data_IF_984061538069
#
_entry.id   IF_984061538069
#
_cell.length_a   1.000
_cell.length_b   1.000
_cell.length_c   1.000
_cell.angle_alpha   90.00
_cell.angle_beta   90.00
_cell.angle_gamma   90.00
#
_symmetry.space_group_name_H-M   'P 1'
#
loop_
_entity.id
_entity.type
_entity.pdbx_description
1 polymer ?
#
# COMPACT_ATOMS: atom_id res chain seq x y z
N UNK A 1 -67.42 -34.33 10.26
CA UNK A 1 -68.86 -33.03 11.41
C UNK A 1 -68.15 -33.34 12.58
N UNK A 2 -67.39 -32.26 12.91
CA UNK A 2 -66.88 -31.86 14.32
C UNK A 2 -66.35 -32.89 15.35
N UNK A 3 -65.48 -32.69 16.58
CA UNK A 3 -64.90 -31.30 16.63
C UNK A 3 -63.19 -31.80 17.00
N UNK A 4 -62.25 -30.85 17.41
CA UNK A 4 -61.24 -30.29 18.47
C UNK A 4 -60.43 -31.44 18.95
N UNK A 5 -59.07 -31.43 18.65
CA UNK A 5 -57.95 -32.21 19.46
C UNK A 5 -57.12 -30.90 19.75
N UNK A 6 -56.94 -30.84 21.06
CA UNK A 6 -55.98 -29.88 21.38
C UNK A 6 -54.62 -30.46 21.47
N UNK A 7 -53.83 -29.47 21.15
CA UNK A 7 -52.03 -29.47 21.22
C UNK A 7 -51.77 -29.07 22.67
N UNK A 8 -50.60 -30.22 23.52
CA UNK A 8 -50.59 -29.81 24.66
C UNK A 8 -48.84 -29.38 24.60
N UNK A 9 -48.32 -28.66 24.91
CA UNK A 9 -47.23 -28.09 25.80
C UNK A 9 -47.22 -28.18 26.80
N UNK A 10 -45.82 -29.28 26.96
CA UNK A 10 -45.29 -29.58 27.85
C UNK A 10 -44.14 -29.09 28.66
N UNK A 11 -44.45 -29.10 29.87
CA UNK A 11 -44.34 -28.01 30.95
C UNK A 11 -42.72 -29.18 30.99
N UNK A 12 -41.39 -28.35 31.08
CA UNK A 12 -40.24 -29.15 31.83
C UNK A 12 -39.99 -28.21 33.06
N UNK A 13 -39.75 -28.60 34.18
CA UNK A 13 -39.48 -27.81 35.48
C UNK A 13 -37.79 -28.21 35.70
N UNK A 14 -37.19 -27.75 36.03
CA UNK A 14 -35.89 -27.76 36.29
C UNK A 14 -35.45 -26.47 36.86
N UNK A 15 -35.30 -26.54 38.17
CA UNK A 15 -34.58 -26.10 39.01
C UNK A 15 -33.84 -25.45 39.08
N UNK A 16 -33.82 -24.03 40.77
CA UNK A 16 -32.95 -23.52 40.68
C UNK A 16 -31.74 -23.44 41.50
N UNK A 17 -30.67 -22.98 40.58
CA UNK A 17 -29.47 -22.57 41.39
C UNK A 17 -28.99 -20.94 41.37
N UNK A 18 -28.38 -20.74 42.73
CA UNK A 18 -28.09 -19.74 43.05
C UNK A 18 -26.90 -18.72 42.31
N UNK A 19 -27.03 -17.60 42.71
CA UNK A 19 -26.13 -17.01 42.06
C UNK A 19 -24.98 -16.93 42.67
N UNK A 20 -23.43 -17.27 42.37
CA UNK A 20 -22.37 -16.82 42.74
C UNK A 20 -21.98 -15.35 42.14
N UNK A 21 -20.99 -14.76 43.38
CA UNK A 21 -21.12 -13.11 44.03
C UNK A 21 -19.85 -12.68 42.86
N UNK A 22 -19.96 -11.23 42.28
CA UNK A 22 -19.19 -10.83 41.77
C UNK A 22 -17.77 -11.02 42.25
N UNK A 23 -17.01 -11.03 41.51
CA UNK A 23 -15.30 -10.86 41.68
C UNK A 23 -14.87 -9.71 40.96
N UNK A 24 -14.92 -8.72 41.68
CA UNK A 24 -14.11 -7.17 41.10
C UNK A 24 -12.52 -7.48 40.88
N UNK A 25 -12.08 -7.78 40.01
CA UNK A 25 -10.28 -8.13 40.06
C UNK A 25 -9.56 -6.48 39.62
N UNK A 26 -9.44 -5.90 40.79
CA UNK A 26 -8.76 -4.43 40.56
C UNK A 26 -7.70 -4.46 40.02
N UNK A 27 -7.30 -4.29 38.64
CA UNK A 27 -5.98 -4.11 37.89
C UNK A 27 -5.58 -3.20 38.44
N UNK A 28 -4.38 -2.98 39.52
CA UNK A 28 -3.63 -1.99 39.84
C UNK A 28 -2.92 -1.85 38.38
N UNK A 29 -3.04 -0.67 38.29
CA UNK A 29 -2.02 0.38 37.46
C UNK A 29 -0.82 1.19 38.11
N UNK A 30 0.40 0.50 37.76
CA UNK A 30 1.38 0.89 38.16
C UNK A 30 2.68 -0.26 37.27
N UNK A 31 2.92 0.16 36.06
CA UNK A 31 3.88 0.87 36.35
C UNK A 31 4.38 0.90 34.62
N UNK A 32 4.61 2.68 33.83
CA UNK A 32 5.26 3.23 32.61
C UNK A 32 5.47 4.27 33.62
N UNK A 33 6.65 4.95 34.07
CA UNK A 33 7.74 6.05 33.58
C UNK A 33 8.83 5.79 34.20
N UNK A 34 9.75 5.54 33.13
CA UNK A 34 11.26 6.25 33.41
C UNK A 34 11.99 5.69 32.67
N UNK A 35 11.93 6.31 31.38
CA UNK A 35 13.56 6.49 30.76
C UNK A 35 13.33 8.16 30.00
N UNK A 36 13.38 9.36 30.49
CA UNK A 36 13.91 10.51 29.86
C UNK A 36 15.08 11.07 29.48
N UNK A 37 15.43 12.09 28.69
CA UNK A 37 16.58 12.64 28.23
C UNK A 37 17.69 12.06 27.19
N UNK A 38 17.41 11.74 25.95
CA UNK A 38 18.72 11.98 25.11
C UNK A 38 18.33 13.98 25.02
N UNK A 39 19.83 14.41 25.73
CA UNK A 39 20.01 15.60 25.17
C UNK A 39 20.59 15.84 23.84
N UNK A 40 20.28 16.62 23.21
CA UNK A 40 21.02 16.78 21.58
C UNK A 40 21.65 18.31 22.19
N UNK A 41 23.20 18.08 22.07
CA UNK A 41 23.86 18.79 22.23
C UNK A 41 24.38 19.38 20.35
N UNK A 42 23.97 20.61 19.96
CA UNK A 42 24.29 21.11 19.31
C UNK A 42 25.84 21.19 19.04
N UNK A 43 26.12 20.83 18.16
CA UNK A 43 27.69 21.58 17.42
C UNK A 43 27.55 22.14 16.57
N UNK A 44 27.99 23.48 16.38
CA UNK A 44 27.73 24.54 15.01
C UNK A 44 29.20 24.18 14.01
N UNK A 45 28.83 23.33 12.99
CA UNK A 45 29.42 23.68 11.81
C UNK A 45 29.34 24.75 11.22
N UNK A 46 30.70 25.48 11.02
CA UNK A 46 30.41 27.07 10.26
C UNK A 46 31.01 26.44 8.86
N UNK A 47 30.12 26.41 8.26
CA UNK A 47 30.71 27.04 7.04
C UNK A 47 30.54 27.83 5.89
N UNK A 48 31.39 28.81 5.43
CA UNK A 48 31.40 29.90 4.92
C UNK A 48 30.33 30.38 3.67
N UNK A 49 29.68 31.48 3.61
CA UNK A 49 28.97 31.95 2.46
C UNK A 49 30.08 32.39 1.58
N UNK A 50 29.55 32.05 0.13
CA UNK A 50 30.36 32.16 -1.30
C UNK A 50 29.26 33.09 -2.02
N UNK A 51 29.51 34.24 -2.13
CA UNK A 51 28.36 35.40 -3.23
C UNK A 51 29.65 34.91 -4.31
N UNK A 52 28.38 34.61 -5.36
CA UNK A 52 28.49 34.94 -6.76
C UNK A 52 27.71 35.38 -7.46
N UNK A 53 27.85 36.19 -8.07
CA UNK A 53 26.84 37.22 -8.81
C UNK A 53 26.36 36.74 -10.50
N UNK A 54 25.24 37.38 -10.21
CA UNK A 54 25.09 37.17 -12.02
C UNK A 54 26.49 37.19 -12.91
N UNK A 55 26.23 36.58 -13.90
CA UNK A 55 26.47 36.81 -15.55
C UNK A 55 25.97 35.95 -16.63
N UNK A 56 25.05 36.83 -17.50
CA UNK A 56 24.44 36.01 -18.39
C UNK A 56 25.26 35.40 -19.49
N UNK A 57 24.41 34.26 -20.42
CA UNK A 57 24.52 34.33 -21.69
C UNK A 57 25.60 32.54 -22.11
N UNK A 58 24.57 32.26 -23.18
CA UNK A 58 24.86 32.07 -24.18
C UNK A 58 25.05 30.70 -25.00
N UNK A 59 24.37 29.93 -25.38
CA UNK A 59 24.59 28.28 -26.28
C UNK A 59 24.33 27.33 -25.78
N UNK A 60 23.17 26.35 -26.70
CA UNK A 60 22.93 24.91 -26.16
C UNK A 60 24.19 24.17 -26.54
N UNK A 61 24.08 22.89 -25.63
CA UNK A 61 24.88 21.65 -25.98
C UNK A 61 23.88 20.64 -25.55
N UNK A 62 22.97 19.51 -26.31
CA UNK A 62 22.75 18.67 -26.04
C UNK A 62 23.61 17.41 -26.08
N UNK A 63 23.23 17.25 -24.29
CA UNK A 63 23.99 15.57 -23.61
C UNK A 63 23.37 14.76 -23.53
N UNK A 64 23.46 13.84 -24.23
CA UNK A 64 22.78 12.74 -23.59
C UNK A 64 23.79 11.77 -22.29
N UNK A 65 22.99 11.67 -21.33
CA UNK A 65 23.23 10.99 -20.54
C UNK A 65 23.87 9.25 -20.99
N UNK A 66 24.96 9.04 -21.42
CA UNK A 66 25.20 7.52 -21.42
C UNK A 66 25.44 6.76 -19.78
N UNK A 67 24.56 6.07 -19.27
CA UNK A 67 24.55 5.34 -17.93
C UNK A 67 25.53 4.46 -18.38
N UNK A 68 26.84 4.13 -18.42
CA UNK A 68 27.80 3.25 -18.38
C UNK A 68 27.72 2.61 -16.87
N UNK A 69 27.37 1.30 -16.58
CA UNK A 69 27.65 0.52 -15.49
C UNK A 69 28.69 -0.54 -15.77
N UNK A 70 29.72 -0.22 -15.54
CA UNK A 70 30.51 -1.08 -15.57
C UNK A 70 32.27 -0.88 -15.14
N UNK A 71 32.53 -0.81 -13.62
CA UNK A 71 33.79 -0.49 -13.74
C UNK A 71 34.44 -1.68 -13.44
N UNK A 72 35.40 -1.52 -14.80
CA UNK A 72 36.62 -2.13 -15.21
C UNK A 72 37.25 -2.17 -13.68
N UNK A 73 37.91 -3.31 -12.78
CA UNK A 73 39.23 -3.34 -12.39
C UNK A 73 40.09 -3.91 -13.57
N UNK A 74 40.80 -2.46 -13.53
CA UNK A 74 42.23 -2.59 -15.18
C UNK A 74 43.35 -3.46 -13.84
N UNK A 75 43.45 -4.36 -14.31
CA UNK A 75 44.53 -5.23 -13.99
C UNK A 75 45.54 -5.66 -14.97
N UNK A 76 46.41 -4.79 -15.04
CA UNK A 76 47.48 -4.41 -15.92
C UNK A 76 47.94 -5.97 -16.04
N UNK A 77 47.67 -6.81 -17.07
CA UNK A 77 48.16 -8.19 -17.73
C UNK A 77 49.04 -7.88 -18.68
N UNK A 78 50.27 -7.45 -18.18
CA UNK A 78 51.14 -7.41 -19.03
C UNK A 78 51.84 -8.97 -19.13
N UNK A 79 51.37 -10.04 -19.78
CA UNK A 79 51.68 -11.60 -19.85
C UNK A 79 51.58 -11.81 -21.26
N UNK A 80 52.19 -11.63 -21.54
CA UNK A 80 52.06 -13.14 -23.61
C UNK A 80 51.77 -14.39 -22.65
N UNK A 81 50.62 -14.63 -23.91
CA UNK A 81 50.19 -16.00 -23.43
C UNK A 81 50.47 -16.76 -24.67
N UNK A 82 51.57 -17.12 -24.77
CA UNK A 82 52.11 -17.90 -25.93
C UNK A 82 50.78 -18.71 -26.44
N UNK A 83 50.49 -18.32 -28.11
CA UNK A 83 49.72 -19.12 -28.41
C UNK A 83 50.09 -20.54 -28.94
N UNK A 84 49.79 -21.90 -28.24
CA UNK A 84 49.70 -23.02 -28.63
C UNK A 84 48.59 -24.24 -28.44
N UNK A 85 47.80 -23.58 -29.42
CA UNK A 85 46.57 -24.20 -29.89
C UNK A 85 46.59 -25.26 -30.88
N UNK A 86 47.38 -26.57 -29.87
CA UNK A 86 47.35 -27.76 -30.80
C UNK A 86 45.89 -28.48 -30.26
N UNK A 87 45.77 -28.71 -31.52
CA UNK A 87 45.19 -29.86 -32.07
C UNK A 87 43.52 -29.84 -31.42
N UNK A 88 42.44 -29.29 -31.64
CA UNK A 88 41.20 -29.13 -31.56
C UNK A 88 40.60 -31.02 -32.01
N UNK A 89 40.52 -32.08 -30.98
CA UNK A 89 40.11 -33.45 -31.51
C UNK A 89 38.56 -32.99 -31.47
N UNK A 90 38.32 -33.58 -32.40
CA UNK A 90 36.58 -33.75 -32.58
C UNK A 90 35.67 -34.20 -31.36
N UNK A 91 36.29 -34.17 -29.85
CA UNK A 91 35.49 -34.36 -28.82
C UNK A 91 34.29 -34.03 -28.63
N UNK A 92 33.37 -34.99 -28.16
CA UNK A 92 32.25 -34.91 -27.63
C UNK A 92 31.75 -34.06 -26.75
N UNK A 93 30.73 -32.93 -27.36
CA UNK A 93 30.24 -31.75 -26.03
C UNK A 93 29.92 -32.21 -24.81
N UNK A 94 29.68 -33.38 -25.18
CA UNK A 94 29.60 -33.95 -23.45
C UNK A 94 31.14 -34.33 -22.69
N UNK A 95 31.77 -35.26 -23.27
CA UNK A 95 33.09 -35.10 -22.80
C UNK A 95 33.60 -33.62 -22.29
N UNK A 96 33.88 -32.98 -23.14
CA UNK A 96 34.71 -31.38 -22.69
C UNK A 96 33.51 -31.02 -21.44
N UNK A 97 32.39 -31.13 -21.53
CA UNK A 97 32.01 -30.26 -20.44
C UNK A 97 32.29 -31.21 -19.03
N UNK A 98 32.22 -32.69 -19.06
CA UNK A 98 32.48 -33.52 -18.04
C UNK A 98 34.04 -33.36 -17.65
N UNK A 99 34.78 -33.06 -18.37
CA UNK A 99 36.40 -32.88 -17.99
C UNK A 99 36.06 -31.05 -17.41
N UNK A 100 35.61 -30.42 -18.00
CA UNK A 100 35.40 -28.92 -17.38
C UNK A 100 34.90 -29.15 -15.52
N UNK A 101 33.99 -30.22 -15.59
CA UNK A 101 33.52 -30.07 -14.35
C UNK A 101 34.60 -31.06 -13.41
N UNK A 102 35.25 -31.76 -13.85
CA UNK A 102 36.01 -32.57 -13.08
C UNK A 102 37.40 -31.43 -12.79
N UNK A 103 37.78 -30.44 -13.76
CA UNK A 103 38.29 -29.69 -13.31
C UNK A 103 38.32 -28.32 -12.70
N UNK A 104 36.70 -28.55 -11.77
CA UNK A 104 36.56 -27.47 -10.83
C UNK A 104 36.98 -28.05 -9.60
N UNK A 105 37.44 -28.93 -9.53
CA UNK A 105 38.85 -29.65 -8.32
C UNK A 105 40.04 -29.78 -8.60
N UNK A 106 40.94 -28.87 -9.29
CA UNK A 106 41.95 -28.68 -9.88
C UNK A 106 42.76 -28.42 -8.88
N UNK A 107 44.17 -29.01 -8.29
CA UNK A 107 45.39 -28.44 -7.64
C UNK A 107 45.51 -27.03 -8.61
N UNK A 108 45.41 -26.62 -9.63
CA UNK A 108 45.59 -25.02 -9.60
C UNK A 108 44.47 -24.40 -10.12
N UNK A 109 45.31 -23.06 -8.82
CA UNK A 109 43.57 -22.15 -8.65
C UNK A 109 43.34 -21.39 -9.79
N UNK A 110 44.35 -21.34 -10.85
CA UNK A 110 43.83 -20.82 -11.94
C UNK A 110 42.86 -21.76 -13.14
N UNK A 111 43.14 -23.23 -13.14
CA UNK A 111 42.72 -23.88 -13.84
C UNK A 111 41.31 -23.90 -13.35
N UNK A 112 41.04 -24.36 -11.99
CA UNK A 112 39.67 -24.05 -11.31
C UNK A 112 38.72 -22.93 -11.80
N UNK A 113 39.49 -21.74 -11.79
CA UNK A 113 38.81 -19.98 -11.97
C UNK A 113 38.28 -20.37 -13.63
N UNK A 114 39.03 -20.93 -14.55
CA UNK A 114 39.06 -20.76 -16.08
C UNK A 114 38.02 -21.92 -16.44
N UNK A 115 37.94 -23.24 -15.79
CA UNK A 115 36.76 -24.37 -15.48
C UNK A 115 35.53 -23.69 -15.47
N UNK A 116 35.30 -22.26 -13.94
CA UNK A 116 34.27 -21.87 -13.54
C UNK A 116 33.65 -21.01 -14.55
N UNK A 117 34.18 -20.63 -15.13
CA UNK A 117 33.86 -19.43 -16.04
C UNK A 117 33.36 -20.00 -17.23
N UNK A 118 33.93 -20.50 -17.81
CA UNK A 118 33.45 -21.74 -18.74
C UNK A 118 32.14 -22.22 -18.77
N UNK A 119 31.86 -22.56 -17.62
CA UNK A 119 30.59 -23.55 -17.12
C UNK A 119 29.65 -22.37 -16.75
N UNK A 120 29.89 -21.47 -16.25
CA UNK A 120 29.27 -19.87 -16.54
C UNK A 120 28.58 -19.85 -17.61
N UNK A 121 29.46 -19.62 -18.52
CA UNK A 121 29.18 -18.97 -19.62
C UNK A 121 28.87 -20.39 -20.61
N UNK A 122 28.71 -21.70 -20.32
CA UNK A 122 27.92 -22.67 -21.13
C UNK A 122 26.73 -22.63 -20.48
N UNK A 123 26.55 -22.46 -19.23
CA UNK A 123 24.85 -22.52 -18.47
C UNK A 123 23.86 -21.40 -18.77
N UNK A 124 24.85 -20.23 -19.41
CA UNK A 124 23.80 -18.94 -19.59
C UNK A 124 23.81 -19.82 -21.28
N UNK A 125 24.48 -19.86 -22.13
CA UNK A 125 24.51 -20.01 -23.44
C UNK A 125 23.24 -21.36 -24.05
N UNK A 126 23.74 -22.36 -23.28
CA UNK A 126 23.07 -23.62 -23.40
C UNK A 126 22.15 -24.35 -22.82
N UNK A 127 21.77 -23.90 -21.54
CA UNK A 127 21.18 -24.00 -20.34
C UNK A 127 22.01 -24.50 -19.45
N UNK A 128 21.23 -25.47 -17.91
CA UNK A 128 21.76 -25.50 -16.73
C UNK A 128 21.49 -27.31 -16.46
N UNK A 129 20.61 -27.78 -17.03
CA UNK A 129 20.40 -29.62 -17.04
C UNK A 129 21.82 -30.25 -17.37
N UNK A 130 23.04 -29.71 -18.02
CA UNK A 130 23.75 -30.50 -18.52
C UNK A 130 24.76 -30.44 -16.94
N UNK A 131 24.65 -29.08 -16.51
CA UNK A 131 25.59 -28.92 -15.14
C UNK A 131 25.42 -30.09 -14.34
N UNK A 132 24.13 -30.06 -13.90
CA UNK A 132 23.30 -31.16 -13.18
C UNK A 132 24.15 -32.33 -12.49
N UNK A 133 24.79 -32.97 -13.51
CA UNK A 133 25.69 -34.12 -13.64
C UNK A 133 26.74 -33.85 -12.41
N UNK A 134 27.04 -32.79 -12.44
CA UNK A 134 27.79 -32.38 -11.17
C UNK A 134 27.95 -32.08 -10.06
N UNK A 135 26.43 -32.21 -9.47
CA UNK A 135 25.48 -32.25 -8.41
C UNK A 135 25.70 -33.52 -8.07
N UNK A 136 26.00 -35.06 -8.80
CA UNK A 136 26.39 -36.10 -8.15
C UNK A 136 28.14 -36.31 -8.50
N UNK A 137 28.58 -35.64 -8.29
CA UNK A 137 30.10 -35.56 -8.49
C UNK A 137 30.73 -36.22 -7.03
N UNK A 138 31.99 -37.07 -7.20
CA UNK A 138 32.16 -38.06 -6.00
C UNK A 138 33.15 -36.28 -4.93
N UNK A 139 34.02 -36.05 -5.40
CA UNK A 139 33.79 -35.21 -4.77
C UNK A 139 33.27 -33.72 -4.14
N UNK A 140 33.33 -33.19 -2.90
CA UNK A 140 32.18 -32.18 -2.24
C UNK A 140 32.61 -30.75 -3.10
N UNK A 141 33.90 -30.09 -3.44
CA UNK A 141 34.17 -29.36 -3.76
C UNK A 141 33.69 -28.99 -5.13
N UNK A 142 33.24 -29.84 -6.09
CA UNK A 142 32.94 -29.92 -7.24
C UNK A 142 31.60 -29.96 -6.94
N UNK A 143 30.68 -30.58 -6.30
CA UNK A 143 29.60 -30.52 -6.15
C UNK A 143 29.12 -28.89 -5.42
N UNK A 144 29.38 -28.14 -4.94
CA UNK A 144 29.23 -27.10 -4.10
C UNK A 144 29.56 -25.86 -5.55
N UNK A 145 31.10 -26.05 -6.00
CA UNK A 145 31.24 -25.32 -6.81
C UNK A 145 30.06 -25.49 -8.11
N UNK A 146 29.90 -26.22 -8.36
CA UNK A 146 28.35 -26.68 -9.53
C UNK A 146 27.54 -26.16 -9.00
N UNK A 147 26.89 -26.05 -8.21
CA UNK A 147 26.02 -25.50 -7.33
C UNK A 147 25.86 -24.06 -7.35
N UNK A 148 27.11 -23.81 -6.98
CA UNK A 148 26.60 -22.36 -7.07
C UNK A 148 26.85 -21.44 -8.58
N UNK A 149 27.23 -22.44 -9.56
CA UNK A 149 27.53 -21.96 -11.02
C UNK A 149 26.22 -22.03 -11.33
N UNK A 150 25.62 -22.76 -10.85
CA UNK A 150 24.01 -22.87 -11.23
C UNK A 150 22.83 -22.25 -10.81
N UNK A 151 23.25 -21.62 -8.97
CA UNK A 151 22.36 -20.82 -8.69
C UNK A 151 22.75 -18.94 -9.21
N UNK A 152 24.04 -18.93 -9.67
CA UNK A 152 24.37 -17.78 -10.27
C UNK A 152 23.60 -17.86 -11.52
N UNK A 153 23.85 -18.90 -12.65
CA UNK A 153 23.37 -18.70 -13.40
C UNK A 153 21.81 -18.53 -13.73
N UNK A 154 20.88 -19.03 -12.96
CA UNK A 154 19.35 -19.12 -12.80
C UNK A 154 19.01 -17.46 -12.51
N UNK A 155 20.05 -16.89 -11.43
CA UNK A 155 19.77 -15.90 -10.83
C UNK A 155 20.24 -14.54 -11.91
N UNK A 156 20.99 -14.82 -13.22
CA UNK A 156 21.50 -14.14 -14.19
C UNK A 156 20.44 -13.96 -15.36
N UNK A 157 19.88 -15.16 -15.32
CA UNK A 157 18.79 -15.39 -16.24
C UNK A 157 17.16 -14.92 -15.82
N UNK A 158 17.13 -14.83 -14.45
CA UNK A 158 16.44 -13.90 -14.44
C UNK A 158 16.29 -12.69 -14.37
N UNK A 159 16.90 -12.24 -13.85
CA UNK A 159 17.16 -11.12 -14.18
C UNK A 159 17.43 -10.18 -15.39
N UNK A 160 17.87 -11.12 -16.32
CA UNK A 160 17.60 -10.68 -18.09
C UNK A 160 16.52 -10.85 -18.47
N UNK A 161 15.68 -11.81 -17.66
CA UNK A 161 13.83 -12.02 -18.30
C UNK A 161 13.44 -10.79 -17.67
N UNK A 162 13.76 -10.34 -16.11
CA UNK A 162 13.37 -9.25 -15.74
C UNK A 162 13.22 -7.81 -16.45
N UNK A 163 14.47 -7.75 -17.09
CA UNK A 163 14.75 -6.41 -17.70
C UNK A 163 14.10 -6.51 -19.18
N UNK A 164 13.84 -7.65 -19.82
CA UNK A 164 13.19 -7.84 -20.84
C UNK A 164 11.72 -7.92 -20.71
N UNK A 165 11.04 -8.27 -19.39
CA UNK A 165 9.58 -8.04 -19.02
C UNK A 165 9.75 -6.56 -18.73
N UNK A 166 10.79 -5.46 -18.06
CA UNK A 166 10.36 -4.02 -17.78
C UNK A 166 10.50 -3.47 -19.12
N UNK A 167 10.69 -4.24 -20.78
CA UNK A 167 10.90 -3.25 -21.63
C UNK A 167 9.55 -3.53 -22.61
N UNK A 168 8.59 -2.23 -22.45
CA UNK A 168 7.21 -2.77 -23.26
C UNK A 168 6.93 -3.03 -24.52
N UNK A 169 8.34 -3.00 -25.01
CA UNK A 169 8.41 -3.12 -26.70
C UNK A 169 8.77 -5.49 -26.61
N UNK A 170 8.79 -5.99 -25.87
CA UNK A 170 8.37 -7.27 -25.05
C UNK A 170 7.09 -7.45 -24.82
N UNK A 171 6.57 -8.78 -26.21
CA UNK A 171 5.45 -9.18 -25.23
C UNK A 171 5.09 -10.08 -24.24
N UNK A 172 4.45 -9.82 -23.70
CA UNK A 172 4.78 -10.71 -21.81
C UNK A 172 4.61 -12.13 -22.43
N UNK A 173 3.68 -12.25 -23.11
CA UNK A 173 3.09 -13.71 -23.74
C UNK A 173 4.39 -14.71 -24.17
N UNK A 174 5.23 -13.78 -24.20
CA UNK A 174 6.93 -14.56 -24.79
C UNK A 174 7.54 -14.82 -23.14
N UNK A 175 7.43 -14.26 -22.21
CA UNK A 175 8.33 -14.50 -21.03
C UNK A 175 7.19 -15.53 -19.94
N UNK A 176 8.09 -15.69 -19.18
CA UNK A 176 7.69 -16.76 -18.18
C UNK A 176 7.45 -16.24 -16.60
N UNK A 177 6.70 -15.08 -16.54
CA UNK A 177 6.14 -14.51 -15.53
C UNK A 177 5.21 -15.19 -14.95
N UNK A 178 5.57 -15.92 -13.35
CA UNK A 178 4.36 -16.58 -12.87
C UNK A 178 3.51 -15.52 -12.64
N UNK A 179 1.79 -15.43 -12.32
CA UNK A 179 1.28 -14.37 -11.94
C UNK A 179 0.71 -13.52 -12.07
N UNK A 180 1.48 -12.84 -13.61
CA UNK A 180 1.46 -11.37 -13.96
C UNK A 180 0.18 -11.56 -14.16
N UNK A 181 -0.86 -12.23 -15.09
CA UNK A 181 -2.06 -11.67 -15.42
C UNK A 181 -2.88 -11.62 -14.56
N UNK A 182 -3.00 -12.08 -13.15
CA UNK A 182 -4.19 -11.83 -11.96
C UNK A 182 -2.93 -10.59 -11.13
N UNK A 183 -1.72 -9.99 -10.87
CA UNK A 183 -1.49 -8.61 -10.91
C UNK A 183 -1.83 -7.97 -11.87
N UNK A 184 -1.65 -8.11 -12.81
CA UNK A 184 -2.21 -7.14 -14.02
C UNK A 184 -3.38 -6.84 -14.50
N UNK A 185 -4.39 -7.71 -13.78
CA UNK A 185 -5.77 -7.36 -13.49
C UNK A 185 -6.54 -6.31 -12.70
N UNK A 186 -5.70 -6.36 -11.70
CA UNK A 186 -5.66 -5.34 -10.48
C UNK A 186 -4.88 -4.19 -10.35
N UNK A 187 -3.44 -4.39 -10.83
CA UNK A 187 -2.58 -3.27 -11.07
C UNK A 187 -2.48 -2.38 -12.30
N UNK A 188 -2.70 -3.02 -13.67
CA UNK A 188 -2.70 -2.68 -14.77
C UNK A 188 -1.68 -3.31 -15.47
N UNK A 189 -1.40 -3.33 -17.16
CA UNK A 189 -0.01 -3.28 -17.64
C UNK A 189 0.65 -2.41 -18.15
N UNK A 190 0.97 -1.16 -17.76
CA UNK A 190 1.37 -0.09 -18.07
C UNK A 190 3.49 -0.50 -17.25
N UNK A 191 4.05 0.62 -17.57
CA UNK A 191 5.27 0.57 -16.92
C UNK A 191 5.76 0.66 -15.82
N UNK A 192 4.45 1.09 -14.81
CA UNK A 192 4.78 1.25 -13.75
C UNK A 192 4.46 -0.07 -12.69
N UNK A 193 3.21 -0.80 -13.45
CA UNK A 193 2.86 -2.16 -13.00
C UNK A 193 3.52 -3.07 -13.46
N UNK A 194 4.88 -2.99 -14.61
CA UNK A 194 5.75 -4.06 -14.63
C UNK A 194 7.03 -4.01 -14.16
N UNK A 195 7.38 -2.70 -13.44
CA UNK A 195 8.64 -2.37 -12.79
C UNK A 195 7.99 -2.78 -11.25
N UNK A 196 7.27 -2.03 -11.14
CA UNK A 196 6.23 -3.12 -9.16
C UNK A 196 6.47 -4.15 -9.11
N UNK A 197 6.27 -4.88 -10.32
CA UNK A 197 6.20 -6.62 -10.50
C UNK A 197 7.44 -6.90 -10.47
N UNK A 198 8.53 -6.61 -11.26
CA UNK A 198 9.31 -7.31 -11.30
C UNK A 198 10.18 -7.00 -10.28
N UNK A 199 10.33 -5.86 -9.30
CA UNK A 199 10.99 -5.33 -8.15
C UNK A 199 10.29 -6.24 -6.89
N UNK A 200 9.13 -6.53 -6.82
CA UNK A 200 8.54 -7.65 -6.23
C UNK A 200 9.23 -8.87 -6.33
N UNK A 201 9.04 -9.31 -7.54
CA UNK A 201 9.71 -10.95 -8.14
C UNK A 201 10.83 -11.01 -7.60
N UNK A 202 11.35 -9.92 -7.97
CA UNK A 202 13.05 -9.95 -7.41
C UNK A 202 13.13 -10.60 -6.31
N UNK A 203 12.58 -9.28 -5.06
CA UNK A 203 12.57 -9.59 -3.57
C UNK A 203 12.05 -10.62 -3.27
N UNK A 204 11.02 -10.92 -3.68
CA UNK A 204 10.28 -12.17 -3.23
C UNK A 204 9.55 -13.10 -3.95
N UNK A 205 10.70 -14.14 -4.70
CA UNK A 205 10.65 -14.57 -5.92
C UNK A 205 9.30 -15.60 -5.50
N UNK A 206 9.30 -16.13 -4.15
CA UNK A 206 8.21 -17.44 -3.50
C UNK A 206 6.82 -17.23 -3.46
N UNK A 207 6.56 -15.71 -3.09
CA UNK A 207 5.42 -15.22 -3.26
C UNK A 207 3.83 -15.27 -4.22
N UNK A 208 4.59 -14.73 -5.48
CA UNK A 208 3.88 -15.36 -6.73
C UNK A 208 4.01 -16.25 -7.37
N UNK A 209 4.74 -17.39 -6.90
CA UNK A 209 4.11 -18.83 -6.75
C UNK A 209 3.60 -19.25 -6.30
N UNK A 210 2.89 -18.73 -4.87
CA UNK A 210 1.79 -19.62 -4.05
C UNK A 210 0.52 -18.81 -4.56
N UNK A 211 0.77 -17.10 -4.91
CA UNK A 211 -0.77 -16.13 -5.21
C UNK A 211 -1.69 -16.86 -6.49
N UNK A 212 -1.34 -17.73 -7.02
CA UNK A 212 -2.67 -18.47 -8.23
C UNK A 212 -3.25 -19.46 -7.71
N UNK A 213 -3.01 -20.03 -6.56
CA UNK A 213 -3.72 -21.34 -6.06
C UNK A 213 -4.72 -21.07 -4.86
N UNK A 214 -4.60 -20.06 -4.40
CA UNK A 214 -5.35 -20.10 -3.09
C UNK A 214 -5.16 -20.92 -1.84
N UNK A 215 -4.33 -21.46 -2.26
CA UNK A 215 -4.03 -22.74 -1.30
C UNK A 215 -3.06 -22.20 0.31
N UNK A 216 -3.23 -21.10 0.46
CA UNK A 216 -2.30 -21.02 1.63
C UNK A 216 -2.12 -20.94 2.93
N UNK A 217 -2.77 -22.28 3.09
CA UNK A 217 -2.48 -22.79 4.21
C UNK A 217 -1.39 -22.69 4.98
N UNK A 218 -0.45 -22.02 4.11
CA UNK A 218 1.00 -21.78 5.16
C UNK A 218 0.54 -20.55 5.66
N UNK A 219 1.72 -20.30 6.65
CA UNK A 219 1.62 -19.28 7.58
C UNK A 219 2.08 -17.72 7.44
N UNK A 220 2.36 -17.61 5.72
CA UNK A 220 2.87 -16.63 5.32
C UNK A 220 1.82 -15.45 5.00
N UNK A 221 0.47 -15.46 5.51
CA UNK A 221 -0.36 -14.40 5.19
C UNK A 221 0.21 -12.97 6.01
N UNK A 222 0.27 -11.97 4.65
CA UNK A 222 0.87 -10.75 5.28
C UNK A 222 -0.04 -9.79 6.30
N UNK A 223 0.56 -9.88 7.27
CA UNK A 223 -0.48 -9.26 8.69
C UNK A 223 -0.12 -7.11 7.82
N UNK A 224 -1.54 -6.59 8.26
CA UNK A 224 -1.23 -5.66 7.64
C UNK A 224 -0.48 -4.39 8.76
N UNK A 225 -0.62 -4.60 10.14
CA UNK A 225 -0.12 -4.00 11.44
C UNK A 225 1.46 -4.57 11.15
N UNK A 226 1.42 -5.11 10.73
CA UNK A 226 3.30 -5.55 10.73
C UNK A 226 3.86 -5.02 9.97
N UNK A 227 3.81 -4.38 8.91
CA UNK A 227 3.87 -4.12 7.75
C UNK A 227 4.57 -2.63 7.77
N UNK A 228 5.68 -2.55 7.37
CA UNK A 228 6.71 -0.60 7.19
C UNK A 228 5.63 0.30 6.42
N UNK A 229 5.46 1.44 6.93
CA UNK A 229 4.53 2.35 6.31
C UNK A 229 5.81 2.56 4.85
N UNK A 230 7.05 2.37 5.26
CA UNK A 230 8.12 2.18 3.45
C UNK A 230 7.56 1.16 3.00
N UNK A 231 7.42 -0.24 3.90
CA UNK A 231 7.61 -1.82 2.67
C UNK A 231 6.24 -2.13 1.35
N UNK A 232 6.84 -0.80 0.54
CA UNK A 232 5.39 -0.87 -0.52
C UNK A 232 5.31 -2.13 -1.24
N UNK A 233 6.10 -2.37 -1.27
CA UNK A 233 6.65 -3.94 -2.18
C UNK A 233 5.45 -4.63 -1.46
N UNK A 234 5.16 -4.70 0.17
CA UNK A 234 4.37 -6.23 0.80
C UNK A 234 2.75 -5.74 0.71
N UNK A 235 3.12 -4.27 0.45
CA UNK A 235 1.44 -3.42 0.50
C UNK A 235 0.88 -3.87 -0.65
N UNK A 236 1.58 -4.22 -1.65
CA UNK A 236 1.30 -4.51 -3.23
C UNK A 236 1.17 -5.82 -2.92
N UNK A 237 1.75 -6.56 -2.67
CA UNK A 237 1.37 -7.88 -2.32
C UNK A 237 0.37 -7.94 -1.58
N UNK A 238 0.03 -8.11 -0.64
CA UNK A 238 -1.24 -8.01 0.55
C UNK A 238 -2.31 -7.32 -0.09
N UNK A 239 -2.68 -6.17 -0.99
CA UNK A 239 -3.53 -5.06 -2.16
C UNK A 239 -4.09 -6.71 -2.87
N UNK A 240 -3.09 -7.12 -3.80
CA UNK A 240 -3.51 -7.52 -4.69
C UNK A 240 -3.89 -9.35 -4.21
N UNK A 241 -3.35 -9.96 -3.34
CA UNK A 241 -4.20 -11.09 -3.02
C UNK A 241 -5.45 -10.87 -2.19
N UNK A 242 -5.75 -9.41 -1.68
CA UNK A 242 -6.72 -9.09 -1.15
C UNK A 242 -8.27 -8.78 -2.06
N UNK A 243 -7.71 -8.54 -3.61
CA UNK A 243 -8.52 -8.02 -4.55
C UNK A 243 -8.95 -9.26 -4.70
N UNK A 244 -7.77 -10.74 -5.50
CA UNK A 244 -7.96 -11.70 -6.16
C UNK A 244 -9.22 -12.71 -5.48
N UNK A 245 -9.00 -12.73 -3.37
CA UNK A 245 -9.33 -13.17 -2.98
C UNK A 245 -11.18 -12.72 -3.02
N UNK A 246 -11.45 -11.36 -3.04
CA UNK A 246 -12.88 -10.86 -2.85
C UNK A 246 -13.16 -11.37 -4.36
N UNK A 247 -12.53 -11.60 -5.44
CA UNK A 247 -13.42 -11.66 -6.56
C UNK A 247 -14.09 -13.41 -6.47
N UNK A 248 -13.12 -14.29 -5.54
CA UNK A 248 -13.61 -15.09 -5.51
C UNK A 248 -14.90 -15.50 -5.07
N UNK A 249 -15.67 -16.38 -5.07
CA UNK A 249 -17.41 -16.79 -5.05
C UNK A 249 -17.51 -16.95 -3.62
N UNK A 250 -16.41 -18.00 -3.00
CA UNK A 250 -16.29 -18.16 -1.62
C UNK A 250 -15.67 -17.65 -1.05
N UNK A 251 -16.38 -16.06 -0.59
CA UNK A 251 -15.75 -15.15 0.41
C UNK A 251 -15.59 -15.93 1.79
N UNK A 252 -14.51 -16.84 2.32
CA UNK A 252 -14.15 -16.76 3.24
C UNK A 252 -14.55 -15.86 4.95
N UNK A 253 -15.01 -15.99 5.87
CA UNK A 253 -14.82 -15.35 6.82
C UNK A 253 -13.65 -14.11 7.02
N UNK A 254 -12.55 -15.40 7.01
CA UNK A 254 -10.48 -14.75 6.73
C UNK A 254 -10.34 -13.45 5.91
N UNK A 255 -10.98 -13.51 4.86
CA UNK A 255 -11.06 -12.62 3.46
C UNK A 255 -11.33 -11.09 4.23
N UNK A 256 -12.78 -11.59 4.88
CA UNK A 256 -13.53 -10.23 5.26
C UNK A 256 -12.60 -9.72 6.80
N UNK A 257 -12.58 -10.59 7.85
CA UNK A 257 -11.27 -9.99 8.93
C UNK A 257 -10.01 -9.27 8.68
N UNK A 258 -9.56 -9.59 7.05
CA UNK A 258 -8.39 -9.37 6.68
C UNK A 258 -8.89 -8.02 6.05
N UNK A 259 -9.77 -8.02 5.28
CA UNK A 259 -10.06 -6.34 4.44
C UNK A 259 -10.82 -5.77 5.55
N UNK A 260 -10.76 -5.81 6.61
CA UNK A 260 -11.44 -4.80 7.66
C UNK A 260 -9.58 -4.54 8.62
N UNK A 261 -8.87 -5.61 8.52
CA UNK A 261 -7.88 -5.11 9.30
C UNK A 261 -7.13 -3.98 8.02
N UNK A 262 -6.94 -4.28 7.08
CA UNK A 262 -6.49 -3.83 5.64
C UNK A 262 -6.93 -2.21 5.77
N UNK A 263 -8.40 -1.96 5.67
CA UNK A 263 -9.14 -1.32 6.03
C UNK A 263 -8.69 -0.03 7.21
N UNK A 264 -8.43 -0.41 8.27
CA UNK A 264 -8.16 0.21 9.39
C UNK A 264 -7.14 0.31 9.81
N UNK A 265 -5.67 -0.17 8.34
CA UNK A 265 -4.23 0.34 8.53
C UNK A 265 -4.36 1.06 7.84
N UNK A 266 -4.76 1.39 6.42
CA UNK A 266 -5.34 2.22 5.34
C UNK A 266 -5.78 3.47 5.68
N UNK A 267 -6.53 3.42 6.87
CA UNK A 267 -7.05 4.72 7.08
C UNK A 267 -5.98 5.55 8.34
N UNK A 268 -4.92 4.85 9.10
CA UNK A 268 -4.05 4.91 9.84
C UNK A 268 -2.84 5.82 9.38
N UNK A 269 -2.43 6.93 9.50
CA UNK A 269 -1.40 7.63 8.79
C UNK A 269 -0.23 6.49 9.21
N UNK A 270 0.42 5.96 10.64
CA UNK A 270 1.22 5.20 10.95
C UNK A 270 1.18 4.11 10.86
N UNK A 271 0.45 3.55 9.70
CA UNK A 271 0.36 1.88 9.64
C UNK A 271 0.12 1.85 8.40
N UNK A 272 -0.45 2.81 7.65
CA UNK A 272 -0.64 2.39 5.83
C UNK A 272 0.65 2.99 5.14
N UNK A 273 0.64 2.64 4.37
CA UNK A 273 1.61 2.65 3.17
C UNK A 273 2.09 4.51 3.10
N UNK A 274 2.62 5.26 2.84
CA UNK A 274 3.30 6.16 2.65
C UNK A 274 3.54 6.73 0.89
N UNK A 275 2.37 6.71 0.74
CA UNK A 275 2.66 7.19 -1.03
C UNK A 275 3.71 8.79 -1.15
N UNK A 276 3.65 9.42 -0.30
CA UNK A 276 4.34 10.66 -0.42
C UNK A 276 5.29 10.62 -0.07
N UNK A 277 6.35 9.74 0.00
CA UNK A 277 7.64 9.11 0.37
C UNK A 277 8.30 8.20 -1.18
N UNK A 278 7.60 8.10 -1.92
CA UNK A 278 7.84 7.58 -3.21
C UNK A 278 8.63 8.63 -3.84
N UNK A 279 8.60 9.77 -4.16
CA UNK A 279 8.91 10.99 -4.97
C UNK A 279 10.51 10.68 -5.11
N UNK A 280 11.41 10.06 -4.56
CA UNK A 280 12.84 10.20 -5.36
C UNK A 280 13.00 8.37 -6.20
N UNK A 281 12.76 7.18 -5.67
CA UNK A 281 13.27 5.77 -5.81
C UNK A 281 11.97 5.20 -6.41
N UNK A 282 11.03 5.12 -5.96
CA UNK A 282 9.84 4.54 -6.09
C UNK A 282 8.52 4.74 -6.80
N UNK A 283 8.25 5.85 -7.46
CA UNK A 283 7.50 6.45 -8.06
C UNK A 283 5.69 5.47 -8.68
N UNK A 284 6.87 4.05 -9.25
CA UNK A 284 5.83 3.53 -10.17
C UNK A 284 5.14 2.49 -9.04
N UNK A 285 5.87 2.50 -7.65
CA UNK A 285 5.10 1.62 -6.36
C UNK A 285 3.63 2.31 -6.03
N UNK A 286 3.79 3.78 -5.75
CA UNK A 286 3.04 4.69 -4.97
C UNK A 286 1.74 4.55 -6.31
N UNK A 287 2.24 5.02 -7.86
CA UNK A 287 0.99 5.12 -9.00
C UNK A 287 0.09 3.81 -8.60
N UNK A 288 1.01 2.40 -8.68
CA UNK A 288 0.19 0.81 -8.66
C UNK A 288 -0.41 1.10 -7.10
N UNK A 289 0.15 1.14 -5.69
CA UNK A 289 -0.63 1.38 -4.48
C UNK A 289 -1.93 2.04 -4.52
N UNK A 290 -1.53 3.37 -4.95
CA UNK A 290 -2.89 4.18 -5.48
C UNK A 290 -4.31 3.61 -6.03
N UNK A 291 -4.13 2.73 -7.62
CA UNK A 291 -4.50 1.87 -8.33
C UNK A 291 -4.79 0.76 -7.69
N UNK A 292 -4.66 -0.05 -7.38
CA UNK A 292 -4.66 -0.99 -6.31
C UNK A 292 -5.80 -0.79 -5.28
N UNK A 293 -5.88 0.43 -4.52
CA UNK A 293 -6.58 0.75 -3.42
C UNK A 293 -8.05 0.93 -3.75
N UNK A 294 -7.96 1.62 -5.31
CA UNK A 294 -9.14 2.52 -5.71
C UNK A 294 -9.56 0.94 -6.58
N UNK A 295 -9.34 -0.03 -6.61
CA UNK A 295 -10.16 -1.56 -7.49
C UNK A 295 -10.42 -1.75 -6.05
N UNK A 296 -9.80 -2.52 -4.65
CA UNK A 296 -10.00 -2.24 -3.80
C UNK A 296 -11.20 -2.28 -3.52
N UNK A 297 -10.94 -0.76 -3.29
CA UNK A 297 -12.73 0.04 -2.65
C UNK A 297 -13.84 -0.31 -3.71
N UNK A 298 -13.95 -0.59 -4.70
CA UNK A 298 -14.62 -1.32 -5.98
C UNK A 298 -15.17 -1.83 -5.46
N UNK A 299 -14.17 -3.18 -5.33
CA UNK A 299 -14.57 -4.88 -4.82
C UNK A 299 -15.03 -5.15 -3.90
N UNK A 300 -14.45 -4.42 -3.05
CA UNK A 300 -15.10 -4.78 -1.35
C UNK A 300 -16.66 -4.03 -1.16
N UNK A 301 -16.93 -5.60 -0.62
CA UNK A 301 -18.60 -5.77 -1.00
C UNK A 301 -18.93 -4.17 0.53
N UNK A 302 -19.83 -3.66 0.55
CA UNK A 302 -20.31 -2.77 1.97
C UNK A 302 -20.33 -3.46 2.35
N UNK A 303 -20.93 -4.47 2.68
CA UNK A 303 -20.90 -5.01 4.39
C UNK A 303 -19.37 -5.46 4.83
N UNK A 304 -18.79 -4.88 4.61
CA UNK A 304 -17.39 -5.44 4.70
C UNK A 304 -16.81 -4.12 5.97
N UNK A 305 -17.45 -2.98 5.34
CA UNK A 305 -16.50 -1.34 5.78
C UNK A 305 -17.48 -0.93 6.28
N UNK A 306 -17.37 0.37 6.97
CA UNK A 306 -18.09 1.57 7.03
C UNK A 306 -17.82 2.74 6.07
N UNK A 307 -19.29 3.11 5.77
CA UNK A 307 -18.74 3.40 4.24
C UNK A 307 -17.41 5.17 4.55
N UNK A 308 -17.67 5.26 6.08
CA UNK A 308 -16.75 6.62 6.69
C UNK A 308 -15.38 6.09 6.65
N UNK A 309 -14.87 4.53 6.53
CA UNK A 309 -13.81 4.35 6.29
C UNK A 309 -13.30 4.22 5.17
N UNK A 310 -14.35 3.68 3.96
CA UNK A 310 -14.04 3.55 2.66
C UNK A 310 -13.56 5.19 1.71
N UNK A 311 -14.33 6.27 2.64
CA UNK A 311 -14.45 7.58 1.99
C UNK A 311 -12.92 7.86 2.44
N UNK A 312 -12.76 8.13 3.79
CA UNK A 312 -11.08 8.49 4.25
C UNK A 312 -9.93 7.77 3.63
N UNK A 313 -9.91 6.65 3.35
CA UNK A 313 -8.87 5.70 2.56
C UNK A 313 -9.07 6.15 0.91
N UNK A 314 -10.03 5.97 0.15
CA UNK A 314 -9.96 6.83 -0.98
C UNK A 314 -9.70 8.07 -1.11
N UNK A 315 -10.32 9.46 0.11
CA UNK A 315 -9.51 10.90 -0.40
C UNK A 315 -7.86 10.41 0.40
N UNK A 316 -7.14 9.79 1.14
CA UNK A 316 -5.86 9.38 1.48
C UNK A 316 -5.03 9.20 0.27
N UNK A 317 -5.70 8.21 -0.23
CA UNK A 317 -4.64 7.44 -1.58
C UNK A 317 -4.67 8.26 -2.55
N UNK A 318 -5.95 9.73 -2.74
CA UNK A 318 -6.29 10.15 -3.97
C UNK A 318 -6.95 9.53 -4.76
N UNK A 319 -7.60 8.53 -4.87
CA UNK A 319 -8.61 8.30 -5.29
C UNK A 319 -10.23 8.62 -5.64
N UNK A 320 -9.64 9.56 -6.36
CA UNK A 320 -10.72 11.06 -6.15
C UNK A 320 -12.44 10.57 -7.32
N UNK A 321 -11.78 9.58 -8.02
CA UNK A 321 -13.25 8.74 -8.81
C UNK A 321 -14.15 8.39 -7.54
N UNK A 322 -13.52 7.37 -7.18
CA UNK A 322 -14.17 6.03 -6.55
C UNK A 322 -14.61 7.51 -5.22
N UNK A 323 -13.86 8.41 -4.50
CA UNK A 323 -14.28 9.33 -3.21
C UNK A 323 -15.58 9.60 -3.76
N UNK A 324 -16.09 10.16 -5.01
CA UNK A 324 -16.95 10.66 -5.62
C UNK A 324 -17.97 9.95 -5.88
N UNK A 325 -17.63 8.79 -6.17
CA UNK A 325 -18.98 7.77 -6.31
C UNK A 325 -19.68 7.07 -4.76
N UNK A 326 -18.31 6.63 -3.75
CA UNK A 326 -18.94 6.44 -2.51
C UNK A 326 -19.75 7.78 -1.87
N UNK A 327 -19.37 9.07 -1.91
CA UNK A 327 -19.85 10.38 -1.48
C UNK A 327 -21.50 9.95 -2.41
N UNK A 328 -21.21 10.11 -3.91
CA UNK A 328 -23.10 10.70 -3.94
C UNK A 328 -23.69 9.38 -3.59
N UNK A 329 -23.66 8.10 -3.26
CA UNK A 329 -24.08 7.05 -2.94
C UNK A 329 -24.38 7.13 -1.69
N UNK A 330 -23.69 7.68 -0.66
CA UNK A 330 -24.09 7.86 0.79
C UNK A 330 -24.87 8.96 1.00
N UNK A 331 -24.65 9.95 0.32
CA UNK A 331 -25.25 11.27 -0.19
C UNK A 331 -26.86 10.79 -0.31
N UNK A 332 -27.12 10.02 -1.09
CA UNK A 332 -28.17 9.78 -1.77
C UNK A 332 -28.99 8.68 -1.34
N UNK A 333 -28.20 8.04 -0.20
CA UNK A 333 -28.90 7.12 0.53
C UNK A 333 -29.68 7.34 2.35
N UNK A 334 -31.31 7.50 2.50
CA UNK A 334 -31.06 8.20 3.69
C UNK A 334 -31.19 7.27 5.06
N UNK A 335 -30.51 5.83 4.62
CA UNK A 335 -30.16 5.02 5.87
C UNK A 335 -29.00 5.11 6.01
N UNK A 336 -27.59 5.66 5.25
CA UNK A 336 -26.76 5.95 5.58
C UNK A 336 -26.22 6.14 7.10
N UNK A 337 -25.46 6.11 7.99
CA UNK A 337 -25.55 6.76 9.26
C UNK A 337 -24.83 8.02 9.33
N UNK A 338 -25.33 8.78 10.33
CA UNK A 338 -24.96 10.31 10.58
C UNK A 338 -23.29 10.20 10.01
N UNK A 339 -22.47 9.86 10.35
CA UNK A 339 -21.02 9.88 10.50
C UNK A 339 -20.54 10.04 9.43
N UNK A 340 -21.29 8.53 8.61
CA UNK A 340 -20.89 8.55 6.98
C UNK A 340 -21.06 9.77 5.85
N UNK A 341 -22.16 10.56 6.42
CA UNK A 341 -23.03 11.45 5.67
C UNK A 341 -22.09 13.08 5.73
N UNK A 342 -21.97 13.08 7.13
CA UNK A 342 -21.17 14.22 7.29
C UNK A 342 -19.24 13.94 6.93
N UNK A 343 -19.00 12.93 6.91
CA UNK A 343 -17.64 12.48 6.05
C UNK A 343 -18.00 12.99 4.49
N UNK A 344 -18.66 12.08 4.07
CA UNK A 344 -18.96 12.27 2.84
C UNK A 344 -19.41 13.83 2.34
N UNK A 345 -20.40 14.62 2.92
CA UNK A 345 -20.31 16.14 2.33
C UNK A 345 -18.55 16.46 2.38
N UNK A 346 -17.96 16.50 3.90
CA UNK A 346 -16.97 16.90 3.32
C UNK A 346 -15.89 16.86 2.47
N UNK A 347 -16.05 15.48 2.11
CA UNK A 347 -15.44 14.55 0.92
C UNK A 347 -15.61 15.63 -0.65
N UNK A 348 -17.11 15.71 -0.50
CA UNK A 348 -17.68 16.45 -1.55
C UNK A 348 -16.83 17.59 -1.89
N UNK A 349 -17.05 18.39 -0.59
CA UNK A 349 -16.66 19.59 -0.72
C UNK A 349 -14.91 19.67 -0.92
N UNK A 350 -14.43 18.97 -0.79
CA UNK A 350 -13.19 18.38 -0.92
C UNK A 350 -12.87 18.55 -1.99
N UNK A 351 -13.18 17.43 -2.75
CA UNK A 351 -13.52 17.18 -4.57
C UNK A 351 -13.09 18.09 -4.86
N UNK A 352 -14.22 19.32 -4.82
CA UNK A 352 -14.79 20.03 -5.62
C UNK A 352 -14.90 20.25 -7.72
N UNK A 353 -15.53 19.00 -7.77
CA UNK A 353 -15.60 18.66 -9.44
C UNK A 353 -17.15 18.91 -9.42
N UNK A 354 -16.93 19.97 -10.71
CA UNK A 354 -17.99 20.10 -11.48
C UNK A 354 -18.85 18.77 -11.75
N UNK A 355 -18.50 17.89 -11.97
CA UNK A 355 -19.18 16.41 -12.62
C UNK A 355 -20.45 16.12 -11.14
N UNK A 356 -19.76 16.84 -9.93
CA UNK A 356 -20.28 16.15 -8.50
C UNK A 356 -20.92 17.77 -8.15
N UNK A 357 -21.97 18.27 -8.47
CA UNK A 357 -22.50 19.45 -7.89
C UNK A 357 -23.62 18.98 -6.70
N UNK A 358 -22.97 18.85 -5.42
CA UNK A 358 -23.67 18.45 -4.24
C UNK A 358 -24.28 19.88 -3.72
N UNK A 359 -25.77 19.82 -4.03
CA UNK A 359 -26.84 20.76 -2.99
C UNK A 359 -26.56 20.41 -1.54
N UNK A 360 -25.79 20.90 -0.67
CA UNK A 360 -26.11 20.70 1.07
C UNK A 360 -27.22 21.62 1.19
N UNK A 361 -27.77 22.30 1.18
CA UNK A 361 -29.03 22.75 1.87
C UNK A 361 -30.04 21.60 1.80
N UNK A 362 -30.31 20.55 1.20
CA UNK A 362 -30.89 19.30 1.75
C UNK A 362 -30.57 19.16 3.00
N UNK A 363 -29.33 19.15 3.26
CA UNK A 363 -29.18 18.47 4.83
C UNK A 363 -28.97 19.70 6.00
N UNK A 364 -29.43 20.78 5.55
CA UNK A 364 -29.83 22.13 6.74
C UNK A 364 -30.84 21.26 7.89
N UNK A 365 -31.94 20.33 7.34
CA UNK A 365 -33.16 19.81 7.99
C UNK A 365 -32.36 18.84 8.95
N UNK A 366 -31.49 18.14 8.68
CA UNK A 366 -30.87 16.91 9.45
C UNK A 366 -30.82 17.26 10.57
N UNK A 367 -31.10 16.74 11.87
CA UNK A 367 -30.56 16.93 12.66
C UNK A 367 -30.10 15.73 14.03
N UNK A 368 -29.67 14.71 13.28
CA UNK A 368 -28.89 13.78 13.25
C UNK A 368 -27.89 13.76 14.09
N UNK A 369 -27.05 13.13 15.28
CA UNK A 369 -26.34 13.49 15.78
C UNK A 369 -25.00 12.59 15.30
N UNK A 370 -24.24 13.49 14.44
CA UNK A 370 -22.56 12.30 13.65
C UNK A 370 -21.56 12.33 15.04
N UNK A 371 -21.13 13.04 15.60
CA UNK A 371 -20.41 13.07 16.11
C UNK A 371 -20.33 13.82 18.09
N UNK A 372 -20.01 13.30 18.84
CA UNK A 372 -19.96 13.55 20.20
C UNK A 372 -18.47 13.76 20.46
N UNK A 373 -17.78 14.84 20.93
CA UNK A 373 -16.38 15.27 21.30
C UNK A 373 -16.37 15.64 22.69
N UNK A 374 -15.68 15.19 23.61
CA UNK A 374 -15.43 15.41 24.72
C UNK A 374 -13.68 15.97 25.06
N UNK A 375 -13.23 17.48 25.23
CA UNK A 375 -11.81 17.67 25.68
C UNK A 375 -11.85 17.05 26.56
N UNK A 376 -10.42 16.48 26.65
CA UNK A 376 -10.41 15.94 28.59
C UNK A 376 -9.32 17.04 28.82
N UNK A 377 -8.75 18.30 28.07
CA UNK A 377 -8.00 19.00 28.55
C UNK A 377 -8.49 19.97 29.90
N UNK A 378 -8.20 20.97 30.26
CA UNK A 378 -8.70 21.45 31.40
C UNK A 378 -10.41 22.17 31.56
N UNK A 379 -11.06 21.97 30.32
CA UNK A 379 -11.58 22.70 29.96
C UNK A 379 -13.18 21.80 29.42
N UNK A 380 -13.72 20.74 30.18
CA UNK A 380 -14.82 20.07 29.76
C UNK A 380 -15.73 20.51 29.32
N UNK A 381 -15.32 20.51 27.56
CA UNK A 381 -16.00 20.99 26.60
C UNK A 381 -16.77 19.91 25.64
N UNK A 382 -18.21 19.90 26.13
CA UNK A 382 -18.57 18.60 25.36
C UNK A 382 -19.44 19.43 23.89
N UNK A 383 -18.82 18.93 22.86
CA UNK A 383 -19.46 19.58 21.44
C UNK A 383 -20.14 18.29 20.81
N UNK A 384 -21.37 18.93 20.39
CA UNK A 384 -21.61 17.99 19.68
C UNK A 384 -22.15 18.54 18.23
N UNK A 385 -21.72 17.61 17.23
CA UNK A 385 -22.12 17.60 15.50
C UNK A 385 -23.25 17.08 15.48
N UNK A 386 -23.75 17.75 14.63
CA UNK A 386 -25.24 16.95 13.73
C UNK A 386 -24.99 17.65 12.49
N UNK A 387 -25.91 16.73 11.59
CA UNK A 387 -25.47 16.68 10.03
C UNK A 387 -25.48 18.08 9.32
N UNK A 388 -26.80 18.75 10.05
CA UNK A 388 -27.13 19.95 9.33
C UNK A 388 -25.97 21.11 9.92
N UNK A 389 -25.10 20.97 11.14
CA UNK A 389 -24.08 22.07 11.29
C UNK A 389 -22.85 22.14 10.15
N UNK A 390 -22.51 20.56 9.86
CA UNK A 390 -22.41 20.20 8.42
C UNK A 390 -22.04 20.79 7.53
N UNK A 391 -23.25 21.01 7.24
CA UNK A 391 -24.36 21.64 5.91
C UNK A 391 -24.15 22.74 5.99
N UNK A 392 -24.44 23.40 6.80
CA UNK A 392 -24.40 24.66 6.97
C UNK A 392 -22.57 25.70 6.86
N UNK A 393 -22.01 25.00 7.45
CA UNK A 393 -20.31 25.05 7.83
C UNK A 393 -20.09 25.29 5.92
N UNK A 394 -20.34 24.28 5.50
CA UNK A 394 -19.38 23.83 4.15
C UNK A 394 -20.32 24.71 3.03
N UNK A 395 -21.84 25.28 2.98
CA UNK A 395 -22.29 26.19 2.08
C UNK A 395 -21.75 27.59 2.77
N UNK A 396 -21.50 28.26 3.85
CA UNK A 396 -21.05 29.45 4.15
C UNK A 396 -19.09 28.89 3.28
N UNK A 397 -18.45 28.13 3.01
CA UNK A 397 -17.15 27.94 3.17
C UNK A 397 -17.38 27.99 1.66
N UNK A 398 -17.98 27.14 0.64
CA UNK A 398 -18.47 27.61 -0.53
C UNK A 398 -18.74 28.51 -1.42
N UNK A 399 -19.18 29.51 -0.62
CA UNK A 399 -19.55 31.17 -0.42
C UNK A 399 -18.37 32.02 -0.09
N UNK A 400 -17.16 31.50 -0.13
CA UNK A 400 -15.81 31.88 0.49
C UNK A 400 -16.15 33.01 2.39
N UNK A 401 -17.21 32.17 3.00
CA UNK A 401 -17.23 33.12 4.07
C UNK A 401 -16.79 32.01 5.03
N UNK A 402 -16.09 32.59 5.81
CA UNK A 402 -15.37 31.73 7.10
C UNK A 402 -16.08 31.39 8.32
N UNK A 403 -16.69 30.17 8.14
CA UNK A 403 -17.63 29.55 9.66
C UNK A 403 -17.36 30.45 10.46
N UNK A 404 -15.93 30.82 11.26
CA UNK A 404 -15.90 30.78 12.60
C UNK A 404 -16.42 32.46 12.78
N UNK A 405 -16.68 33.48 11.49
CA UNK A 405 -17.39 34.27 11.85
C UNK A 405 -18.56 34.21 12.29
N UNK A 406 -19.77 33.15 11.68
CA UNK A 406 -20.78 32.56 12.33
C UNK A 406 -21.12 32.13 13.46
N UNK A 407 -20.14 31.72 14.11
CA UNK A 407 -20.07 31.01 15.82
C UNK A 407 -19.48 29.34 15.94
N UNK A 408 -18.94 29.16 14.08
CA UNK A 408 -18.27 27.59 14.18
C UNK A 408 -17.00 27.83 15.18
N UNK A 409 -16.94 28.19 16.85
CA UNK A 409 -15.52 29.08 17.26
C UNK A 409 -14.86 27.78 17.38
N UNK A 410 -14.78 26.25 17.50
CA UNK A 410 -14.38 24.79 17.33
C UNK A 410 -13.90 24.13 15.73
N UNK A 411 -13.72 24.97 14.78
CA UNK A 411 -14.04 24.80 13.88
C UNK A 411 -12.14 24.48 13.23
N UNK A 412 -11.70 23.10 13.19
CA UNK A 412 -10.19 23.34 13.26
C UNK A 412 -10.12 22.26 11.69
N UNK A 413 -9.13 22.58 11.25
CA UNK A 413 -9.04 22.14 9.52
C UNK A 413 -8.43 20.62 9.89
N UNK A 414 -8.43 19.90 9.04
CA UNK A 414 -8.21 18.37 8.36
C UNK A 414 -7.68 19.21 6.97
N UNK A 415 -6.09 18.19 6.64
CA UNK A 415 -5.53 18.42 5.66
C UNK A 415 -6.37 16.94 4.35
N UNK A 416 -7.24 16.17 5.30
CA UNK A 416 -7.64 15.11 4.23
C UNK A 416 -9.13 15.37 3.64
N UNK A 417 -9.97 15.92 4.38
CA UNK A 417 -11.16 16.77 4.43
C UNK A 417 -11.68 17.93 4.85
N UNK A 418 -10.75 18.42 4.63
CA UNK A 418 -10.73 20.27 4.73
C UNK A 418 -10.98 20.80 6.08
N UNK A 419 -11.92 20.02 6.82
CA UNK A 419 -12.63 20.47 8.31
C UNK A 419 -12.17 18.61 9.20
N UNK A 420 -12.20 18.80 10.55
CA UNK A 420 -12.71 17.66 11.42
C UNK A 420 -14.12 17.26 10.86
N UNK A 421 -14.62 16.63 11.41
CA UNK A 421 -16.12 16.24 11.53
C UNK A 421 -16.80 16.37 12.92
N UNK A 422 -15.79 15.83 13.69
CA UNK A 422 -16.00 16.37 15.29
C UNK A 422 -16.34 17.85 15.76
N UNK A 423 -15.36 19.15 14.78
CA UNK A 423 -15.11 20.52 15.17
C UNK A 423 -16.24 21.07 14.85
N UNK A 424 -17.10 20.69 13.26
CA UNK A 424 -18.00 21.65 13.56
C UNK A 424 -19.61 21.62 14.33
N UNK A 425 -19.11 20.76 15.55
CA UNK A 425 -20.78 20.79 16.49
C UNK A 425 -20.61 22.15 17.53
N UNK A 426 -21.43 22.06 17.85
CA UNK A 426 -21.88 23.23 19.45
C UNK A 426 -21.82 22.49 20.19
N UNK A 427 -21.57 23.07 21.62
CA UNK A 427 -21.91 23.22 22.92
C UNK A 427 -23.45 23.13 23.43
N UNK A 428 -24.33 23.71 22.88
CA UNK A 428 -25.35 24.08 23.40
C UNK A 428 -26.41 24.46 22.03
N UNK A 429 -27.92 24.26 22.27
CA UNK A 429 -28.85 24.41 21.08
C UNK A 429 -29.00 26.40 20.78
N UNK A 430 -28.34 26.80 22.01
CA UNK A 430 -28.68 28.17 21.93
C UNK A 430 -27.82 28.61 20.82
N UNK A 431 -26.60 28.66 21.45
CA UNK A 431 -25.58 29.20 19.97
C UNK A 431 -25.52 28.47 18.77
N UNK A 432 -25.90 27.43 18.24
CA UNK A 432 -25.86 26.72 17.53
C UNK A 432 -27.19 27.50 16.65
N UNK A 433 -28.30 27.96 16.96
CA UNK A 433 -29.23 28.28 16.76
C UNK A 433 -29.34 29.71 16.14
N UNK A 434 -28.34 30.43 16.87
CA UNK A 434 -27.74 31.68 16.36
C UNK A 434 -26.62 32.10 15.66
N UNK A 435 -26.10 30.72 15.72
CA UNK A 435 -25.39 30.77 14.50
C UNK A 435 -25.94 30.41 13.20
N UNK A 436 -26.80 29.01 12.93
CA UNK A 436 -27.24 28.99 12.04
C UNK A 436 -28.44 30.13 11.35
N UNK A 437 -28.97 30.99 12.22
CA UNK A 437 -29.71 31.97 12.05
C UNK A 437 -28.85 33.02 10.94
N UNK A 438 -27.49 33.52 11.78
CA UNK A 438 -26.53 34.19 10.99
C UNK A 438 -26.38 33.41 9.70
N UNK A 439 -25.89 32.39 9.31
CA UNK A 439 -25.20 32.02 8.88
C UNK A 439 -26.47 32.29 7.42
N UNK A 440 -27.35 31.57 7.61
CA UNK A 440 -28.84 31.86 7.18
C UNK A 440 -29.36 33.43 6.52
N UNK A 441 -29.16 34.42 7.45
CA UNK A 441 -28.91 35.58 6.76
C UNK A 441 -27.87 35.88 5.45
N UNK A 442 -26.29 35.69 6.06
CA UNK A 442 -25.30 35.86 4.76
C UNK A 442 -25.50 35.01 3.65
N UNK A 443 -26.36 34.12 3.53
CA UNK A 443 -26.41 33.53 2.47
C UNK A 443 -27.63 33.87 1.48
N UNK A 444 -28.45 34.52 1.95
CA UNK A 444 -29.56 35.22 1.13
C UNK A 444 -28.87 36.58 0.75
N UNK A 445 -27.91 37.60 1.63
CA UNK A 445 -27.93 38.40 0.81
C UNK A 445 -26.23 38.35 1.01
N UNK A 446 -25.83 38.16 -0.59
CA UNK A 446 -24.28 38.24 -0.41
C UNK A 446 -24.08 39.32 -0.88
N UNK A 447 -23.36 40.25 0.17
CA UNK A 447 -22.68 41.30 0.02
C UNK A 447 -22.17 41.44 -1.27
N UNK A 448 -22.52 42.41 -2.05
CA UNK A 448 -21.76 42.10 -3.69
C UNK A 448 -20.63 43.14 -3.42
N UNK A 449 -19.92 43.12 -2.16
CA UNK A 449 -18.61 44.71 -2.13
C UNK A 449 -17.82 43.86 -2.23
N UNK A 450 -17.56 42.53 -2.62
CA UNK A 450 -16.20 42.13 -2.86
C UNK A 450 -15.54 41.26 -4.27
#
# INVERSE_FOLDING_TARGET
MDPHTRSRISLVKGAYSSPSPNLYMRIPLQVIICTALAVSIAVPVLCPAVEVSDASSSSGVSMAADITVGGAVDIAADGAVDGAVDGEDNDDPQTYLRNLIAKLDDDEFLSRLKARQRLADHAMNFGIDDLKQGLHHESIEVRLATQAIIREAEQARQDEQLLQFINPRVPVAQLATPGWNQFASCAGTDLHARRSYAAILKKYPFLFRAMPLGTSDNETTLDPYRLGVEDQDRWIILLTEQIIANRMPESNSRVVAQSKRIATALTNTALGPDTSLAKSTHQSSAIVIQRLIGVWLNESKPAQHCDRTRLLVATRYHCDNEAGEIASSVLADPSSSPSAVVTAMLVASKLNRSDFHFDFSSFTADTRTAHVWQMIADRKVKIRTQVRDVAMALRLHHHHFDPRQFGFEHLEADPLVGFRDYSLGFTDDVSRHAAHQRAAEALIHPSMDD
#
